data_IF_116743845315
#
_entry.id   IF_116743845315
#
_cell.length_a   1.000
_cell.length_b   1.000
_cell.length_c   1.000
_cell.angle_alpha   90.00
_cell.angle_beta   90.00
_cell.angle_gamma   90.00
#
_symmetry.space_group_name_H-M   'P 1'
#
loop_
_entity.id
_entity.type
_entity.pdbx_description
1 polymer ?
#
# COMPACT_ATOMS: atom_id res chain seq x y z
N UNK A 1 -7.95 -16.76 -6.15
CA UNK A 1 -7.59 -15.95 -6.99
C UNK A 1 -7.90 -14.80 -6.22
N UNK A 2 -7.01 -13.73 -6.34
CA UNK A 2 -6.71 -12.75 -5.58
C UNK A 2 -7.67 -11.61 -6.04
N UNK A 3 -8.61 -11.02 -5.00
CA UNK A 3 -9.14 -9.85 -5.15
C UNK A 3 -8.38 -8.76 -5.44
N UNK A 4 -8.61 -7.19 -5.90
CA UNK A 4 -7.52 -6.67 -5.93
C UNK A 4 -7.47 -5.92 -4.54
N UNK A 5 -6.68 -5.49 -4.32
CA UNK A 5 -6.23 -4.56 -3.21
C UNK A 5 -7.53 -3.89 -2.78
N UNK A 6 -7.41 -3.08 -3.62
CA UNK A 6 -9.04 -1.79 -4.24
C UNK A 6 -10.39 -2.57 -3.38
N UNK A 7 -10.81 -3.95 -4.04
CA UNK A 7 -11.68 -4.71 -3.86
C UNK A 7 -11.66 -5.36 -2.19
N UNK A 8 -10.81 -5.67 -1.92
CA UNK A 8 -10.68 -6.30 -0.42
C UNK A 8 -11.06 -4.92 0.43
N UNK A 9 -10.40 -3.70 0.38
CA UNK A 9 -10.47 -2.65 1.36
C UNK A 9 -12.45 -2.01 1.02
N UNK A 10 -12.30 -1.67 -0.23
CA UNK A 10 -13.89 -1.25 -0.63
C UNK A 10 -15.14 -2.32 0.71
N UNK A 11 -14.92 -3.96 -0.06
CA UNK A 11 -15.83 -4.74 0.71
C UNK A 11 -15.63 -4.78 2.17
N UNK A 12 -14.49 -4.52 2.62
CA UNK A 12 -14.14 -4.72 4.01
C UNK A 12 -14.48 -4.15 4.75
N UNK A 13 -14.41 -2.25 4.02
CA UNK A 13 -15.23 -0.87 5.12
C UNK A 13 -16.68 -1.07 4.74
N UNK A 14 -16.78 -1.71 3.93
CA UNK A 14 -18.79 -1.96 4.09
C UNK A 14 -18.87 -2.76 5.46
N UNK A 15 -18.15 -3.44 5.84
CA UNK A 15 -18.97 -4.23 7.04
C UNK A 15 -18.59 -4.25 8.07
N UNK A 16 -17.43 -3.36 8.45
CA UNK A 16 -16.77 -2.88 9.82
C UNK A 16 -17.66 -1.84 10.59
N UNK A 17 -17.69 -1.97 12.10
CA UNK A 17 -18.21 -1.43 12.26
C UNK A 17 -17.77 0.54 13.18
N UNK A 18 -16.24 -0.36 13.58
CA UNK A 18 -15.32 0.68 14.27
C UNK A 18 -15.21 1.34 13.00
N UNK A 19 -15.60 3.13 13.45
CA UNK A 19 -15.35 3.92 12.53
C UNK A 19 -13.68 4.25 12.03
N UNK A 20 -12.98 4.13 12.94
CA UNK A 20 -11.46 4.47 12.45
C UNK A 20 -10.71 3.76 11.27
N UNK A 21 -11.54 2.31 11.88
CA UNK A 21 -11.30 1.25 11.11
C UNK A 21 -12.03 1.53 9.35
N UNK A 22 -12.51 1.83 9.66
CA UNK A 22 -13.85 1.88 8.26
C UNK A 22 -12.93 3.10 7.41
N UNK A 23 -12.77 4.02 8.30
CA UNK A 23 -12.30 5.63 7.49
C UNK A 23 -10.94 4.93 6.65
N UNK A 24 -9.95 4.26 7.56
CA UNK A 24 -8.63 3.90 6.92
C UNK A 24 -8.56 2.82 6.18
N UNK A 25 -9.62 1.62 5.99
CA UNK A 25 -10.04 1.00 5.05
C UNK A 25 -10.41 1.99 3.65
N UNK A 26 -10.98 2.95 3.70
CA UNK A 26 -11.76 3.97 2.36
C UNK A 26 -10.36 4.64 2.35
N UNK A 27 -9.80 5.21 2.62
CA UNK A 27 -8.35 6.08 2.56
C UNK A 27 -7.64 4.94 1.76
N UNK A 28 -7.23 3.84 2.24
CA UNK A 28 -6.83 2.83 1.52
C UNK A 28 -7.34 2.55 0.04
N UNK A 29 -8.48 2.35 -0.20
CA UNK A 29 -9.16 1.63 -1.30
C UNK A 29 -9.37 2.73 -2.38
N UNK A 30 -9.72 4.56 -1.67
CA UNK A 30 -9.25 5.30 -2.55
C UNK A 30 -7.65 5.42 -3.34
N UNK A 31 -6.97 5.51 -2.21
CA UNK A 31 -5.27 5.25 -2.72
C UNK A 31 -5.11 4.42 -3.72
N UNK A 32 -5.77 2.85 -3.81
CA UNK A 32 -5.67 1.95 -4.62
C UNK A 32 -5.75 2.35 -6.24
N UNK A 33 -7.14 2.60 -5.79
CA UNK A 33 -7.88 2.84 -6.59
C UNK A 33 -7.35 4.36 -7.77
N UNK A 34 -6.79 5.21 -7.58
CA UNK A 34 -5.49 6.08 -8.12
C UNK A 34 -4.37 5.75 -7.99
N UNK A 35 -4.26 4.64 -7.62
CA UNK A 35 -2.70 4.06 -8.39
C UNK A 35 -2.64 3.42 -9.49
N UNK A 36 -4.09 2.73 -9.71
CA UNK A 36 -4.56 2.34 -11.06
C UNK A 36 -4.72 3.06 -11.80
N UNK A 37 -5.11 4.26 -11.30
CA UNK A 37 -5.32 5.22 -13.11
C UNK A 37 -3.55 6.14 -13.14
N UNK A 38 -3.02 5.81 -12.19
CA UNK A 38 -1.77 6.99 -12.36
C UNK A 38 -0.78 5.74 -12.97
N UNK A 39 -0.55 4.23 -12.79
CA UNK A 39 0.14 3.90 -13.44
C UNK A 39 -0.64 3.89 -14.92
N UNK A 40 -2.03 3.34 -15.29
CA UNK A 40 -2.41 3.68 -16.66
C UNK A 40 -2.18 4.86 -17.54
N UNK A 41 -1.92 6.40 -16.26
CA UNK A 41 -1.60 6.89 -16.93
C UNK A 41 -0.36 7.27 -17.88
N UNK A 42 0.80 7.08 -16.80
CA UNK A 42 2.42 6.64 -17.35
C UNK A 42 2.35 5.95 -18.10
N UNK A 43 2.04 4.75 -18.11
CA UNK A 43 2.20 3.88 -19.21
C UNK A 43 1.10 4.02 -20.50
N UNK A 44 0.48 5.13 -20.57
CA UNK A 44 -0.22 5.80 -21.87
C UNK A 44 0.09 7.22 -22.30
N UNK A 45 0.86 7.89 -21.65
CA UNK A 45 1.37 9.03 -21.92
C UNK A 45 3.08 8.86 -22.14
N UNK A 46 3.77 7.72 -21.10
CA UNK A 46 5.41 7.69 -21.27
C UNK A 46 5.87 8.95 -20.86
N UNK A 47 5.04 9.78 -19.71
CA UNK A 47 6.01 11.09 -19.30
C UNK A 47 6.66 10.89 -18.64
N UNK A 48 8.10 11.35 -18.45
CA UNK A 48 9.00 11.45 -17.60
C UNK A 48 9.16 12.75 -16.58
N UNK A 49 8.15 13.26 -16.73
CA UNK A 49 7.50 14.63 -15.89
C UNK A 49 7.06 14.38 -14.66
N UNK A 50 6.18 13.53 -14.04
CA UNK A 50 6.06 12.80 -12.80
C UNK A 50 7.40 12.24 -12.49
N UNK A 51 8.10 11.60 -13.12
CA UNK A 51 9.40 10.59 -12.49
C UNK A 51 10.42 11.64 -12.54
N UNK A 52 10.57 12.70 -13.13
CA UNK A 52 11.51 14.39 -12.60
C UNK A 52 10.74 14.89 -11.16
N UNK A 53 9.41 15.08 -10.77
CA UNK A 53 9.34 15.39 -9.44
C UNK A 53 9.20 14.04 -8.53
N UNK A 54 9.62 13.30 -9.25
CA UNK A 54 9.95 11.72 -8.48
C UNK A 54 11.47 11.61 -7.43
N UNK A 55 12.42 12.96 -8.46
CA UNK A 55 13.52 12.99 -7.63
C UNK A 55 13.64 13.41 -6.16
N UNK A 56 12.46 13.83 -5.86
CA UNK A 56 12.37 14.03 -4.13
C UNK A 56 11.96 12.35 -3.39
N UNK A 57 11.42 11.82 -3.73
CA UNK A 57 11.22 10.19 -3.04
C UNK A 57 12.38 9.88 -3.24
N UNK A 58 12.78 9.64 -1.88
CA UNK A 58 13.78 8.43 -1.30
C UNK A 58 13.05 7.59 -0.73
N UNK A 59 12.92 6.44 -1.50
CA UNK A 59 12.59 5.02 -1.10
C UNK A 59 13.80 4.76 0.33
N UNK A 60 12.96 4.75 1.64
CA UNK A 60 14.21 4.79 3.09
C UNK A 60 14.71 3.36 2.40
N UNK A 61 16.37 3.64 2.89
CA UNK A 61 17.35 2.70 3.09
C UNK A 61 16.79 1.61 4.21
N UNK A 62 15.70 1.62 5.23
CA UNK A 62 15.39 1.08 6.48
C UNK A 62 13.71 0.42 5.71
N UNK A 63 13.73 -0.88 5.61
CA UNK A 63 12.53 -1.68 5.51
C UNK A 63 11.68 -1.27 6.19
N UNK A 64 9.97 -1.47 5.82
CA UNK A 64 9.09 -0.68 6.83
C UNK A 64 8.75 -2.00 8.06
N UNK A 65 8.46 -1.48 9.09
CA UNK A 65 8.39 -2.01 10.28
C UNK A 65 7.30 -3.54 9.61
N UNK A 66 7.22 -4.74 9.98
CA UNK A 66 6.43 -5.67 9.99
C UNK A 66 5.75 -6.74 10.77
N UNK A 67 6.36 -6.29 11.55
CA UNK A 67 5.81 -6.58 13.48
C UNK A 67 4.18 -6.87 13.13
N UNK A 68 3.27 -8.13 13.35
CA UNK A 68 2.23 -8.04 13.31
C UNK A 68 1.26 -7.04 14.87
N UNK A 69 0.05 -6.66 14.85
CA UNK A 69 -0.41 -6.01 15.85
C UNK A 69 -1.39 -6.78 16.54
N UNK A 70 -0.49 -7.04 17.93
CA UNK A 70 -1.41 -8.08 19.05
C UNK A 70 -1.62 -9.60 18.10
N UNK A 71 -0.60 -10.49 17.84
CA UNK A 71 -0.61 -11.23 17.44
C UNK A 71 -2.15 -12.52 18.01
N UNK A 72 -1.55 -12.48 19.73
CA UNK A 72 -2.89 -13.41 19.94
C UNK A 72 -4.28 -13.16 20.18
N UNK A 73 -4.93 -11.64 19.95
CA UNK A 73 -5.91 -11.07 19.55
C UNK A 73 -6.01 -11.14 17.91
N UNK A 74 -5.22 -11.85 17.28
CA UNK A 74 -5.48 -12.09 15.73
C UNK A 74 -7.09 -12.49 15.30
N UNK A 75 -7.15 -13.90 15.81
CA UNK A 75 -8.44 -14.65 15.64
C UNK A 75 -9.26 -13.83 16.58
N UNK A 76 -9.61 -13.09 17.24
CA UNK A 76 -10.85 -13.24 18.39
C UNK A 76 -11.05 -11.67 18.77
N UNK A 77 -10.46 -10.50 17.51
CA UNK A 77 -10.78 -9.30 17.37
C UNK A 77 -10.80 -8.83 16.16
N UNK A 78 -11.66 -8.88 15.81
CA UNK A 78 -11.71 -8.37 13.99
C UNK A 78 -11.20 -6.95 13.56
N UNK A 79 -11.01 -6.34 14.62
CA UNK A 79 -9.85 -5.32 13.87
C UNK A 79 -8.75 -5.63 13.90
N UNK A 80 -8.04 -6.48 15.26
CA UNK A 80 -6.70 -6.69 14.93
C UNK A 80 -6.08 -7.67 13.72
N UNK A 81 -7.59 -8.45 13.17
CA UNK A 81 -7.51 -9.29 12.09
C UNK A 81 -7.26 -8.68 10.63
N UNK A 82 -8.20 -7.42 10.98
CA UNK A 82 -8.27 -6.58 9.78
C UNK A 82 -7.20 -5.58 9.34
N UNK A 83 -6.48 -4.99 10.71
CA UNK A 83 -5.75 -4.44 11.13
C UNK A 83 -4.20 -5.21 10.17
N UNK A 84 -4.02 -6.31 11.21
CA UNK A 84 -2.67 -7.26 10.16
C UNK A 84 -2.78 -7.95 8.86
N UNK A 85 -3.90 -8.35 8.29
CA UNK A 85 -4.42 -8.34 6.75
C UNK A 85 -4.21 -7.07 6.16
N UNK A 86 -4.62 -5.91 6.73
CA UNK A 86 -4.19 -4.89 5.64
C UNK A 86 -2.79 -4.57 5.70
N UNK A 87 -1.73 -4.49 6.72
CA UNK A 87 -0.60 -5.13 6.96
C UNK A 87 0.28 -5.64 6.17
N UNK A 88 -0.55 -6.77 5.81
CA UNK A 88 0.26 -7.73 5.00
C UNK A 88 0.27 -7.89 3.53
N UNK A 89 -1.09 -7.35 3.37
CA UNK A 89 -1.05 -7.14 1.48
C UNK A 89 -0.17 -5.52 1.28
N UNK A 90 -0.19 -4.63 2.56
CA UNK A 90 1.17 -3.33 1.87
C UNK A 90 2.02 -3.83 1.92
N UNK A 91 2.77 -4.89 2.74
CA UNK A 91 4.44 -5.29 2.71
C UNK A 91 4.48 -6.16 1.61
N UNK A 92 3.12 -6.80 1.26
CA UNK A 92 3.51 -8.16 0.05
C UNK A 92 3.72 -6.65 -1.27
N UNK A 93 2.70 -5.73 -1.61
CA UNK A 93 2.77 -4.56 -2.58
C UNK A 93 4.24 -4.48 -2.51
N UNK A 94 4.54 -3.46 -1.40
CA UNK A 94 5.89 -3.07 -1.17
C UNK A 94 6.64 -3.57 -2.05
N UNK A 95 7.00 -4.89 -1.54
CA UNK A 95 8.63 -5.82 -1.41
C UNK A 95 8.42 -6.30 -3.02
N UNK A 96 6.91 -6.36 -3.47
CA UNK A 96 6.62 -6.77 -4.92
C UNK A 96 6.87 -5.44 -6.04
N UNK A 97 6.54 -4.51 -5.76
CA UNK A 97 7.10 -3.44 -6.35
C UNK A 97 8.99 -3.18 -6.40
N UNK A 98 9.13 -2.78 -5.23
CA UNK A 98 10.69 -2.82 -5.29
C UNK A 98 11.83 -4.47 -6.22
N UNK A 99 11.08 -4.97 -6.08
CA UNK A 99 11.57 -6.73 -7.16
C UNK A 99 11.80 -5.95 -8.20
N UNK A 100 10.48 -5.68 -8.47
CA UNK A 100 10.12 -4.92 -9.98
C UNK A 100 10.86 -4.22 -10.48
N UNK A 101 11.24 -2.92 -9.58
CA UNK A 101 12.32 -1.75 -9.87
C UNK A 101 13.84 -2.37 -9.84
N UNK A 102 14.00 -3.51 -8.88
CA UNK A 102 15.55 -3.62 -9.32
C UNK A 102 15.91 -4.68 -9.98
N UNK A 103 14.83 -5.25 -10.82
CA UNK A 103 14.83 -6.57 -12.08
C UNK A 103 14.65 -5.47 -13.18
N UNK A 104 14.20 -3.88 -13.18
CA UNK A 104 13.55 -3.24 -14.23
C UNK A 104 15.19 -3.13 -15.30
N UNK A 105 15.07 -3.07 -16.68
CA UNK A 105 15.83 -2.89 -17.45
C UNK A 105 16.03 -1.43 -17.90
N UNK A 106 14.83 -1.01 -17.90
CA UNK A 106 15.01 0.70 -18.02
C UNK A 106 14.74 1.07 -16.64
N UNK A 107 15.95 2.32 -16.74
CA UNK A 107 15.74 3.43 -15.40
C UNK A 107 14.50 4.09 -15.00
N UNK A 108 13.69 4.95 -16.19
CA UNK A 108 12.63 4.85 -16.61
C UNK A 108 11.65 4.03 -15.60
N UNK A 109 11.20 2.47 -15.83
CA UNK A 109 10.42 1.55 -15.40
C UNK A 109 10.97 1.23 -13.66
N UNK A 110 12.53 1.23 -13.55
CA UNK A 110 12.84 1.21 -12.43
C UNK A 110 12.25 2.37 -11.47
N UNK A 111 12.27 3.53 -11.97
CA UNK A 111 11.71 5.04 -11.06
C UNK A 111 10.10 4.56 -11.09
N UNK A 112 9.33 4.33 -11.94
CA UNK A 112 7.94 4.01 -11.14
C UNK A 112 7.73 2.80 -10.51
N UNK A 113 8.21 1.46 -10.81
CA UNK A 113 8.23 0.62 -9.55
C UNK A 113 8.77 1.18 -7.89
N UNK A 114 9.22 2.35 -7.77
CA UNK A 114 10.27 2.57 -6.82
C UNK A 114 9.10 3.38 -6.16
N UNK A 115 8.72 4.26 -7.31
CA UNK A 115 7.55 5.41 -6.68
C UNK A 115 6.09 4.45 -6.12
N UNK A 116 5.81 3.42 -7.09
CA UNK A 116 4.24 2.08 -6.61
C UNK A 116 5.24 2.18 -5.23
N UNK A 117 6.26 1.34 -4.95
CA UNK A 117 6.85 0.73 -3.29
C UNK A 117 6.37 2.17 -2.72
N UNK A 118 7.20 3.40 -2.95
CA UNK A 118 6.93 4.48 -1.76
C UNK A 118 5.12 4.61 -1.25
N UNK A 119 4.67 4.84 -2.44
CA UNK A 119 2.99 4.77 -2.20
C UNK A 119 2.87 3.07 -1.50
N UNK A 120 3.10 2.41 -1.41
CA UNK A 120 2.86 1.39 -0.28
C UNK A 120 3.32 1.31 0.97
N UNK A 121 4.93 2.18 1.14
CA UNK A 121 5.26 2.49 2.37
C UNK A 121 4.65 3.73 3.06
N UNK A 122 3.57 4.55 2.35
CA UNK A 122 2.96 5.59 3.10
C UNK A 122 1.60 5.21 3.30
N UNK A 123 1.24 3.99 2.96
CA UNK A 123 0.13 3.02 2.97
C UNK A 123 0.48 2.40 4.51
N UNK A 124 1.54 1.53 4.72
CA UNK A 124 2.35 0.67 5.97
C UNK A 124 1.98 1.89 6.91
N UNK A 125 2.99 3.59 6.72
CA UNK A 125 2.74 3.94 7.65
C UNK A 125 1.64 4.57 8.30
N UNK A 126 0.38 4.82 7.44
CA UNK A 126 -0.81 4.81 7.97
C UNK A 126 -1.39 4.01 8.35
N UNK A 127 -1.19 2.59 8.12
CA UNK A 127 -2.05 1.50 8.82
C UNK A 127 -1.25 1.33 10.16
N UNK A 128 -0.26 1.35 10.44
CA UNK A 128 0.90 1.73 11.49
C UNK A 128 0.14 2.38 12.83
N UNK A 129 0.19 3.95 11.93
CA UNK A 129 -0.25 5.17 12.96
C UNK A 129 -1.77 4.62 13.57
N UNK A 130 -2.55 4.10 12.53
CA UNK A 130 -3.99 3.61 13.37
C UNK A 130 -4.25 2.90 14.44
N UNK A 131 -3.47 1.26 13.54
CA UNK A 131 -4.08 0.36 14.15
C UNK A 131 -3.24 -0.01 15.55
N UNK A 132 -2.04 1.13 15.65
CA UNK A 132 -1.33 1.22 17.10
C UNK A 132 -1.77 1.76 17.95
N UNK A 133 -3.46 2.15 17.26
CA UNK A 133 -4.33 2.29 19.15
C UNK A 133 -5.34 1.69 19.15
N UNK A 134 -5.33 0.36 19.37
CA UNK A 134 -6.02 -0.90 19.35
C UNK A 134 -5.55 -1.46 20.01
#
# INVERSE_FOLDING_TARGET
MSKSNYEYYEKTAKSVETPKVKALLRVLADTERDLIFEIQHMMATGVLDEIEAMNKVVVGEEPPDDTLFAPERNETDPRIFICNKALQQELKGYTFYLSLATRSKSELSSRVFEYLAFIKLEQIKRIRKVCRTF
#
